data_IF_807162916778
#
_entry.id   IF_807162916778
#
_cell.length_a   1.000
_cell.length_b   1.000
_cell.length_c   1.000
_cell.angle_alpha   90.00
_cell.angle_beta   90.00
_cell.angle_gamma   90.00
#
_symmetry.space_group_name_H-M   'P 1'
#
loop_
_entity.id
_entity.type
_entity.pdbx_description
1 polymer ?
#
# COMPACT_ATOMS: atom_id res chain seq x y z
N UNK A 1 -1.96 -21.58 -17.20
CA UNK A 1 -1.23 -22.45 -16.16
C UNK A 1 0.33 -21.61 -15.34
N UNK A 2 1.19 -21.90 -16.91
CA UNK A 2 2.84 -21.47 -16.52
C UNK A 2 2.92 -19.88 -15.78
N UNK A 3 2.10 -18.81 -16.45
CA UNK A 3 2.07 -17.39 -15.77
C UNK A 3 1.24 -17.30 -14.67
N UNK A 4 0.96 -18.24 -14.16
CA UNK A 4 -0.25 -18.37 -12.68
C UNK A 4 0.90 -18.91 -11.64
N UNK A 5 1.91 -19.54 -12.34
CA UNK A 5 2.84 -20.16 -11.13
C UNK A 5 3.93 -19.24 -10.93
N UNK A 6 4.30 -18.48 -12.17
CA UNK A 6 4.83 -17.08 -11.84
C UNK A 6 4.77 -15.85 -10.89
N UNK A 7 3.52 -15.87 -10.96
CA UNK A 7 2.41 -14.77 -10.45
C UNK A 7 2.18 -15.20 -8.76
N UNK A 8 2.16 -16.67 -8.35
CA UNK A 8 2.50 -17.21 -7.29
C UNK A 8 3.74 -16.44 -6.76
N UNK A 9 4.92 -17.21 -7.44
CA UNK A 9 6.40 -17.21 -7.18
C UNK A 9 6.76 -15.54 -6.78
N UNK A 10 5.93 -14.82 -7.49
CA UNK A 10 6.11 -12.97 -7.22
C UNK A 10 5.21 -12.62 -5.76
N UNK A 11 4.32 -13.26 -5.36
CA UNK A 11 3.28 -13.33 -4.22
C UNK A 11 3.99 -13.64 -3.03
N UNK A 12 4.25 -14.78 -3.65
CA UNK A 12 5.21 -15.42 -2.26
C UNK A 12 6.43 -14.76 -1.96
N UNK A 13 7.23 -14.25 -2.71
CA UNK A 13 8.37 -13.34 -2.60
C UNK A 13 7.86 -12.12 -1.91
N UNK A 14 6.92 -11.18 -1.97
CA UNK A 14 6.50 -10.54 -2.01
C UNK A 14 5.67 -9.81 0.08
N UNK A 15 4.68 -11.23 -0.37
CA UNK A 15 4.35 -11.46 1.56
C UNK A 15 4.10 -12.60 2.06
N UNK A 16 4.94 -13.43 1.95
CA UNK A 16 4.68 -14.70 2.42
C UNK A 16 6.20 -14.27 3.75
N UNK A 17 5.79 -14.75 4.90
CA UNK A 17 6.05 -15.02 6.13
C UNK A 17 8.12 -15.46 5.89
N UNK A 18 8.53 -15.82 4.85
CA UNK A 18 9.92 -15.90 3.78
C UNK A 18 10.09 -15.43 3.69
N UNK A 19 9.22 -14.64 2.67
CA UNK A 19 9.77 -13.66 1.62
C UNK A 19 10.61 -12.44 2.12
N UNK A 20 11.57 -12.04 1.12
CA UNK A 20 12.34 -10.71 1.93
C UNK A 20 12.14 -9.73 2.17
N UNK A 21 11.34 -9.49 1.26
CA UNK A 21 10.34 -7.77 1.02
C UNK A 21 9.65 -7.69 2.24
N UNK A 22 9.75 -8.31 2.99
CA UNK A 22 8.42 -8.15 4.76
C UNK A 22 9.28 -8.25 5.72
N UNK A 23 11.07 -8.33 5.21
CA UNK A 23 11.76 -8.73 6.60
C UNK A 23 12.64 -7.62 6.92
N UNK A 24 13.05 -7.26 5.82
CA UNK A 24 13.87 -5.87 5.36
C UNK A 24 13.90 -4.77 4.62
N UNK A 25 13.50 -3.46 4.92
CA UNK A 25 14.00 -2.23 4.06
C UNK A 25 15.10 -2.45 3.52
N UNK A 26 15.10 -2.13 1.94
CA UNK A 26 16.19 -2.01 1.40
C UNK A 26 17.08 -0.34 1.65
N UNK A 27 17.50 -0.35 2.79
CA UNK A 27 18.47 0.45 3.48
C UNK A 27 19.88 0.48 2.94
N UNK A 28 20.66 -0.54 2.76
CA UNK A 28 21.59 -0.82 2.38
C UNK A 28 22.42 -1.42 0.67
N UNK A 29 23.30 -1.10 0.25
CA UNK A 29 23.09 -1.38 -0.98
C UNK A 29 23.44 -2.88 -1.41
N UNK A 30 23.88 -3.37 -0.06
CA UNK A 30 24.61 -5.09 -0.14
C UNK A 30 23.09 -5.94 0.20
N UNK A 31 21.73 -5.22 0.38
CA UNK A 31 20.34 -5.64 0.81
C UNK A 31 19.59 -5.88 -0.66
N UNK A 32 20.20 -4.57 -1.82
CA UNK A 32 19.74 -4.35 -2.87
C UNK A 32 20.56 -5.68 -4.07
N UNK A 33 21.37 -5.60 -3.59
CA UNK A 33 22.37 -6.31 -4.64
C UNK A 33 22.06 -8.01 -4.34
N UNK A 34 21.83 -8.61 -3.09
CA UNK A 34 21.20 -9.87 -2.47
C UNK A 34 20.07 -10.41 -3.08
N UNK A 35 19.15 -9.42 -3.51
CA UNK A 35 17.59 -9.30 -4.05
C UNK A 35 17.67 -9.36 -5.62
N UNK A 36 18.61 -8.47 -6.55
CA UNK A 36 18.82 -8.97 -7.59
C UNK A 36 18.70 -10.28 -8.39
N UNK A 37 19.42 -11.61 -7.88
CA UNK A 37 19.25 -12.57 -8.68
C UNK A 37 18.05 -13.11 -8.55
N UNK A 38 17.09 -12.70 -7.71
CA UNK A 38 16.05 -13.18 -7.05
C UNK A 38 14.36 -12.39 -8.20
N UNK A 39 15.08 -11.15 -8.44
CA UNK A 39 14.38 -10.06 -8.95
C UNK A 39 14.29 -10.82 -10.63
N UNK A 40 15.84 -10.99 -11.30
CA UNK A 40 16.00 -11.75 -12.30
C UNK A 40 15.23 -12.88 -12.65
N UNK A 41 14.79 -14.03 -11.27
CA UNK A 41 14.28 -15.48 -11.52
C UNK A 41 12.71 -14.65 -11.26
N UNK A 42 12.20 -13.96 -11.10
CA UNK A 42 11.00 -13.70 -11.00
C UNK A 42 10.59 -12.43 -12.12
N UNK A 43 11.63 -12.26 -12.90
CA UNK A 43 11.16 -11.24 -14.05
C UNK A 43 10.89 -10.25 -13.98
N UNK A 44 11.26 -9.31 -12.65
CA UNK A 44 11.03 -8.20 -12.23
C UNK A 44 11.40 -7.20 -13.38
N UNK A 45 12.85 -7.58 -14.65
CA UNK A 45 12.97 -7.05 -15.26
C UNK A 45 12.65 -6.13 -16.70
N UNK A 46 11.22 -7.02 -16.52
CA UNK A 46 10.68 -6.56 -17.48
C UNK A 46 9.25 -5.93 -16.72
N UNK A 47 7.96 -5.34 -18.17
CA UNK A 47 6.90 -5.24 -18.10
C UNK A 47 5.83 -6.24 -17.55
N UNK A 48 4.88 -5.77 -17.26
CA UNK A 48 3.87 -6.84 -16.79
C UNK A 48 2.93 -7.05 -18.15
N UNK A 49 2.89 -6.13 -18.80
CA UNK A 49 2.50 -6.83 -20.31
C UNK A 49 3.34 -7.66 -20.78
N UNK A 50 4.79 -7.64 -21.21
CA UNK A 50 5.74 -8.27 -21.70
C UNK A 50 5.87 -9.56 -20.91
N UNK A 51 5.59 -9.34 -19.20
CA UNK A 51 5.12 -10.97 -18.97
C UNK A 51 4.33 -11.94 -19.46
N UNK A 52 2.92 -11.12 -19.44
CA UNK A 52 2.01 -11.74 -19.90
C UNK A 52 2.41 -12.37 -21.12
N UNK A 53 2.87 -11.78 -22.22
CA UNK A 53 3.12 -11.96 -23.41
C UNK A 53 3.96 -13.18 -23.50
N UNK A 54 4.64 -13.44 -22.72
CA UNK A 54 6.11 -14.49 -23.21
C UNK A 54 5.13 -15.84 -23.05
N UNK A 55 3.70 -16.01 -21.95
CA UNK A 55 3.17 -16.62 -21.73
C UNK A 55 1.67 -17.09 -22.64
N UNK A 56 1.30 -15.90 -22.91
CA UNK A 56 0.12 -15.97 -23.74
C UNK A 56 -0.12 -15.40 -25.19
N UNK A 57 -0.37 -15.66 -26.44
CA UNK A 57 -0.36 -15.48 -27.19
C UNK A 57 -1.63 -14.23 -27.96
N UNK A 58 -3.02 -14.75 -26.88
CA UNK A 58 -4.03 -13.78 -27.39
C UNK A 58 -3.98 -12.33 -26.71
N UNK A 59 -3.70 -11.08 -27.74
CA UNK A 59 -3.87 -9.74 -26.79
C UNK A 59 -4.95 -9.52 -26.42
N UNK A 60 -5.89 -10.28 -26.10
CA UNK A 60 -7.20 -9.24 -24.97
C UNK A 60 -6.96 -9.97 -23.69
N UNK A 61 -6.13 -11.42 -23.99
CA UNK A 61 -6.02 -11.94 -22.37
C UNK A 61 -4.90 -11.71 -22.26
N UNK A 62 -3.46 -11.18 -23.25
CA UNK A 62 -2.81 -10.36 -22.70
C UNK A 62 -2.76 -8.95 -21.81
N UNK A 63 -3.95 -8.10 -22.13
CA UNK A 63 -4.42 -7.16 -21.36
C UNK A 63 -5.04 -7.64 -20.22
N UNK A 64 -5.74 -8.76 -20.34
CA UNK A 64 -6.91 -8.77 -18.91
C UNK A 64 -5.90 -9.34 -18.21
N UNK A 65 -4.50 -9.95 -18.34
CA UNK A 65 -3.62 -10.74 -17.30
C UNK A 65 -2.48 -9.53 -16.72
N UNK A 66 -2.80 -8.39 -17.79
CA UNK A 66 -1.75 -7.13 -16.72
C UNK A 66 -2.18 -5.89 -16.81
N UNK A 67 -3.49 -5.77 -16.89
CA UNK A 67 -4.00 -4.13 -16.34
C UNK A 67 -4.11 -3.75 -15.05
N UNK A 68 -3.65 -4.49 -14.05
CA UNK A 68 -4.07 -3.98 -12.62
C UNK A 68 -3.08 -2.84 -11.99
N UNK A 69 -1.63 -2.80 -12.67
CA UNK A 69 -1.31 -1.60 -12.57
C UNK A 69 -2.33 -0.14 -12.22
N UNK A 70 -3.31 0.37 -13.82
CA UNK A 70 -4.26 1.14 -13.48
C UNK A 70 -4.69 1.30 -12.63
N UNK A 71 -5.11 0.22 -11.71
CA UNK A 71 -5.94 0.82 -10.44
C UNK A 71 -5.09 2.09 -9.14
N UNK A 72 -3.87 2.11 -9.41
CA UNK A 72 -2.72 2.78 -8.92
C UNK A 72 -2.22 3.75 -9.73
N UNK A 73 -2.43 3.95 -11.23
CA UNK A 73 -2.10 5.07 -12.37
C UNK A 73 -0.94 4.46 -12.80
N UNK A 74 -0.73 3.33 -12.48
CA UNK A 74 0.45 2.66 -13.26
C UNK A 74 0.30 1.91 -14.78
N UNK A 75 1.08 2.40 -15.78
CA UNK A 75 1.20 1.81 -16.89
C UNK A 75 1.28 0.89 -17.20
N UNK A 76 0.94 -0.43 -17.44
CA UNK A 76 0.89 -2.04 -17.94
C UNK A 76 2.51 -1.89 -18.90
N UNK A 77 2.97 -1.48 -19.46
CA UNK A 77 3.81 -1.81 -20.58
C UNK A 77 5.14 -1.36 -20.10
N UNK A 78 5.10 -0.02 -18.62
CA UNK A 78 6.09 0.24 -18.29
C UNK A 78 6.81 -0.33 -16.60
N UNK A 79 5.69 -0.29 -15.70
CA UNK A 79 5.78 -1.16 -14.76
C UNK A 79 6.15 -2.37 -14.76
N UNK A 80 7.02 -2.72 -13.64
CA UNK A 80 7.70 -3.98 -13.25
C UNK A 80 6.33 -5.22 -13.75
N UNK A 81 7.20 -7.08 -14.07
CA UNK A 81 6.21 -7.73 -14.07
C UNK A 81 5.42 -8.37 -12.33
N UNK A 82 6.35 -7.49 -11.53
CA UNK A 82 5.86 -8.04 -10.14
C UNK A 82 4.32 -7.78 -9.86
N UNK A 83 3.91 -6.83 -10.42
CA UNK A 83 1.75 -6.51 -10.64
C UNK A 83 1.91 -7.81 -10.78
N UNK A 84 2.14 -9.40 -11.69
CA UNK A 84 1.34 -10.67 -11.78
C UNK A 84 0.77 -10.61 -10.58
N UNK A 85 1.64 -10.56 -9.34
CA UNK A 85 1.26 -10.82 -8.04
C UNK A 85 -0.01 -10.91 -7.75
N UNK A 86 -0.85 -9.79 -8.46
CA UNK A 86 -2.42 -9.33 -8.41
C UNK A 86 -3.45 -10.97 -8.71
N UNK A 87 -3.11 -11.31 -10.33
CA UNK A 87 -3.31 -12.23 -10.94
C UNK A 87 -3.62 -13.65 -9.67
N UNK A 88 -2.47 -13.81 -9.02
CA UNK A 88 -2.60 -15.01 -7.72
C UNK A 88 -3.39 -14.56 -7.00
N UNK A 89 -3.35 -13.25 -6.21
CA UNK A 89 -4.28 -12.73 -5.04
C UNK A 89 -5.51 -13.03 -5.36
N UNK A 90 -6.42 -12.55 -6.42
CA UNK A 90 -7.85 -12.43 -7.51
C UNK A 90 -7.59 -14.28 -7.81
N UNK A 91 -7.09 -14.91 -8.03
CA UNK A 91 -7.39 -16.38 -7.96
C UNK A 91 -7.50 -17.36 -6.90
N UNK A 92 -6.25 -16.84 -5.92
CA UNK A 92 -6.40 -17.63 -4.73
C UNK A 92 -7.35 -17.33 -3.49
N UNK A 93 -7.80 -15.92 -3.49
CA UNK A 93 -8.66 -14.91 -2.41
C UNK A 93 -9.82 -15.19 -2.87
N UNK A 94 -10.03 -14.77 -4.33
CA UNK A 94 -10.88 -14.29 -4.68
C UNK A 94 -11.49 -12.30 -4.25
N UNK A 95 -12.29 -12.05 -5.75
CA UNK A 95 -12.25 -10.81 -5.51
C UNK A 95 -13.99 -10.55 -4.55
N UNK A 96 -14.06 -9.68 -3.97
CA UNK A 96 -15.10 -9.50 -3.08
C UNK A 96 -16.05 -7.97 -2.77
N UNK A 97 -17.17 -8.12 -3.07
CA UNK A 97 -17.46 -6.35 -3.05
C UNK A 97 -18.26 -6.44 -1.66
N UNK A 98 -17.93 -4.79 -0.78
CA UNK A 98 -18.72 -4.76 0.13
C UNK A 98 -20.03 -4.88 0.00
N UNK A 99 -21.07 -5.03 0.45
CA UNK A 99 -22.44 -4.71 1.03
C UNK A 99 -22.69 -3.34 1.38
N UNK A 100 -23.48 -2.20 0.62
CA UNK A 100 -23.21 -0.87 0.80
C UNK A 100 -22.13 -0.19 0.16
N UNK A 101 -21.21 -0.67 -0.20
CA UNK A 101 -20.16 -0.24 -1.04
C UNK A 101 -18.89 0.23 0.36
N UNK A 102 -18.17 0.84 -0.49
CA UNK A 102 -16.87 1.66 0.62
C UNK A 102 -17.29 2.24 1.53
N UNK A 103 -18.69 3.19 1.27
CA UNK A 103 -19.54 4.44 2.28
C UNK A 103 -19.63 3.39 3.87
N UNK A 104 -20.28 2.43 3.46
CA UNK A 104 -20.70 1.46 4.24
C UNK A 104 -19.76 0.92 5.33
N UNK A 105 -18.68 0.61 4.86
CA UNK A 105 -17.73 0.27 5.45
C UNK A 105 -17.43 0.97 6.50
N UNK A 106 -16.89 2.29 5.76
CA UNK A 106 -16.35 3.46 6.92
C UNK A 106 -17.62 4.14 7.75
N UNK A 107 -18.67 3.97 7.47
CA UNK A 107 -19.85 3.98 8.30
C UNK A 107 -19.77 3.10 9.58
N UNK A 108 -19.66 1.63 9.17
CA UNK A 108 -19.30 0.47 10.24
C UNK A 108 -18.28 0.92 11.07
N UNK A 109 -17.11 1.20 10.51
CA UNK A 109 -15.90 1.52 11.28
C UNK A 109 -15.61 2.61 12.50
N UNK A 110 -16.85 3.85 11.75
CA UNK A 110 -17.06 4.78 12.57
C UNK A 110 -18.33 4.38 14.13
N UNK A 111 -19.20 4.16 13.80
CA UNK A 111 -20.11 3.30 14.86
C UNK A 111 -19.51 1.98 15.51
N UNK A 112 -17.93 1.37 15.23
CA UNK A 112 -17.57 1.04 16.03
C UNK A 112 -16.84 1.69 17.02
N UNK A 113 -16.29 2.42 16.77
CA UNK A 113 -15.08 4.05 17.47
C UNK A 113 -16.21 4.12 18.44
N UNK A 114 -17.12 4.66 17.85
CA UNK A 114 -17.93 4.93 18.75
C UNK A 114 -18.83 4.20 20.28
N UNK A 115 -19.31 3.08 19.82
CA UNK A 115 -19.25 2.14 21.10
C UNK A 115 -18.07 1.47 21.30
N UNK A 116 -17.02 1.21 21.31
CA UNK A 116 -15.87 1.62 21.86
C UNK A 116 -15.44 2.28 22.69
N UNK A 117 -16.48 3.58 22.78
CA UNK A 117 -15.84 4.69 23.86
C UNK A 117 -15.09 5.81 23.36
N UNK A 118 -14.79 5.44 21.79
CA UNK A 118 -13.67 6.42 20.83
C UNK A 118 -14.79 8.01 20.40
N UNK A 119 -13.99 8.91 20.05
CA UNK A 119 -15.24 10.00 18.81
C UNK A 119 -14.96 10.12 17.76
N UNK A 120 -15.46 10.23 17.16
CA UNK A 120 -15.20 10.50 15.59
C UNK A 120 -16.14 11.89 15.24
N UNK A 121 -14.84 13.06 14.74
CA UNK A 121 -15.26 14.81 14.90
C UNK A 121 -14.80 14.79 13.46
N UNK A 122 -15.80 15.28 12.68
CA UNK A 122 -15.77 15.34 11.30
C UNK A 122 -15.63 17.49 11.12
N UNK A 123 -15.26 17.39 10.27
CA UNK A 123 -14.76 18.92 9.29
C UNK A 123 -14.01 19.63 10.41
N UNK A 124 -13.30 19.26 11.34
CA UNK A 124 -12.43 19.45 12.52
C UNK A 124 -11.16 19.48 11.58
N UNK A 125 -10.46 20.77 11.27
CA UNK A 125 -8.83 20.53 10.64
C UNK A 125 -7.92 20.04 11.73
N UNK A 126 -6.98 19.87 11.57
CA UNK A 126 -5.91 19.67 12.78
C UNK A 126 -4.72 20.30 12.01
N UNK A 127 -4.56 21.33 12.65
CA UNK A 127 -3.58 22.65 12.03
C UNK A 127 -1.79 21.96 12.47
N UNK A 128 -1.95 21.36 13.52
CA UNK A 128 -0.73 20.55 14.14
C UNK A 128 -0.34 20.03 14.78
N UNK A 129 0.35 19.09 14.75
CA UNK A 129 0.95 18.05 15.72
C UNK A 129 1.97 18.33 16.48
N UNK A 130 1.77 18.65 17.85
CA UNK A 130 2.22 19.15 19.30
C UNK A 130 3.00 18.24 19.65
N UNK A 131 4.58 18.67 19.69
CA UNK A 131 5.40 17.34 20.32
C UNK A 131 6.24 18.31 21.70
N UNK A 132 6.67 17.45 22.39
CA UNK A 132 7.67 18.34 23.14
C UNK A 132 8.77 16.66 23.52
N UNK A 133 10.04 16.97 23.42
CA UNK A 133 10.94 15.89 23.65
C UNK A 133 11.31 15.29 22.57
N UNK A 134 11.15 15.02 21.49
CA UNK A 134 11.12 14.55 20.45
C UNK A 134 9.57 13.53 20.18
N UNK A 135 8.84 13.91 21.34
CA UNK A 135 7.19 12.54 21.07
C UNK A 135 6.01 14.01 20.59
N UNK A 136 5.22 13.15 19.98
CA UNK A 136 4.00 13.13 19.68
C UNK A 136 3.18 13.68 21.56
N UNK A 137 2.57 14.68 21.42
CA UNK A 137 1.88 14.93 22.62
C UNK A 137 -0.02 15.24 22.38
N UNK A 138 -0.39 15.21 21.15
CA UNK A 138 -1.33 15.67 20.86
C UNK A 138 -1.42 16.73 19.53
N UNK A 139 -2.29 17.22 19.51
CA UNK A 139 -2.70 18.23 18.17
C UNK A 139 -3.20 19.34 18.48
N UNK A 140 -2.96 20.24 17.67
CA UNK A 140 -4.08 21.57 17.70
C UNK A 140 -4.49 21.50 16.55
N UNK A 141 -5.96 22.04 16.31
CA UNK A 141 -7.25 22.90 15.97
C UNK A 141 -6.82 23.78 15.22
N UNK A 142 -7.06 23.69 14.18
CA UNK A 142 -7.40 25.03 13.52
C UNK A 142 -7.94 26.33 13.82
N UNK A 143 -9.26 25.95 14.77
CA UNK A 143 -9.99 26.96 15.65
C UNK A 143 -9.05 27.05 17.06
N UNK A 144 -7.81 26.86 16.93
CA UNK A 144 -6.97 26.74 18.29
C UNK A 144 -7.15 26.13 19.57
N UNK A 145 -7.74 25.30 19.73
CA UNK A 145 -7.98 24.20 20.44
C UNK A 145 -6.82 22.98 20.11
N UNK A 146 -6.48 22.84 21.54
CA UNK A 146 -5.32 21.71 21.64
C UNK A 146 -6.24 20.56 22.09
N UNK A 147 -5.35 19.03 22.03
CA UNK A 147 -6.35 17.78 22.22
C UNK A 147 -5.32 17.05 22.74
N UNK A 148 -5.01 16.29 24.01
CA UNK A 148 -3.64 15.54 24.19
C UNK A 148 -3.94 14.68 24.03
N UNK A 149 -3.05 13.82 23.77
CA UNK A 149 -3.22 12.57 23.47
C UNK A 149 -1.46 11.66 23.68
N UNK A 150 -1.70 10.60 24.06
CA UNK A 150 -0.93 9.40 24.64
C UNK A 150 0.34 9.31 22.93
N UNK A 151 -0.96 9.09 21.82
CA UNK A 151 -0.02 8.74 20.83
C UNK A 151 -0.83 9.74 19.31
N UNK A 152 -0.33 10.08 18.46
CA UNK A 152 -1.01 10.58 17.22
C UNK A 152 -0.66 9.62 16.24
N UNK A 153 -1.76 9.88 15.36
CA UNK A 153 -1.53 8.97 14.54
C UNK A 153 -1.95 9.23 12.96
N UNK A 154 -1.20 9.98 11.81
CA UNK A 154 -1.49 11.02 11.06
C UNK A 154 -1.98 9.87 9.85
N UNK A 155 -2.74 9.94 9.17
CA UNK A 155 -3.23 9.27 7.67
C UNK A 155 -2.87 10.59 6.30
N UNK A 156 -2.53 11.71 6.80
CA UNK A 156 -2.44 12.49 6.11
C UNK A 156 -1.00 12.44 5.21
N UNK A 157 -1.38 12.79 3.51
CA UNK A 157 -0.15 12.34 3.26
C UNK A 157 1.62 12.59 3.76
N UNK A 158 2.37 11.81 3.47
CA UNK A 158 3.43 11.92 4.14
C UNK A 158 4.42 13.28 4.38
N UNK A 159 4.38 13.82 3.18
CA UNK A 159 5.10 15.22 2.88
C UNK A 159 4.60 16.23 3.97
N UNK A 160 2.91 16.66 3.60
CA UNK A 160 2.50 17.39 4.29
C UNK A 160 2.00 17.09 5.87
N UNK A 161 2.28 15.56 6.38
CA UNK A 161 2.39 15.59 7.74
C UNK A 161 3.83 16.14 8.16
N UNK A 162 4.90 15.67 7.85
CA UNK A 162 6.57 16.61 7.88
C UNK A 162 6.65 17.52 8.05
N UNK A 163 6.20 18.48 6.80
CA UNK A 163 6.34 19.58 6.08
C UNK A 163 5.70 20.41 7.22
N UNK A 164 4.23 20.24 7.52
CA UNK A 164 2.73 21.40 7.77
C UNK A 164 2.69 21.12 9.04
N UNK A 165 2.24 19.38 9.57
CA UNK A 165 1.90 19.55 11.08
C UNK A 165 2.88 19.56 11.61
N UNK A 166 4.08 18.89 11.24
CA UNK A 166 5.35 18.66 12.59
C UNK A 166 6.24 20.32 12.42
N UNK A 167 6.14 20.77 11.00
CA UNK A 167 6.78 22.27 11.03
C UNK A 167 7.97 22.62 10.92
N UNK A 168 8.54 21.04 9.78
CA UNK A 168 10.08 20.71 9.85
C UNK A 168 11.06 20.62 10.90
N UNK A 169 10.72 20.10 12.31
CA UNK A 169 11.43 19.68 12.81
C UNK A 169 12.17 18.62 13.11
N UNK A 170 13.51 18.79 12.31
CA UNK A 170 14.52 17.76 12.06
C UNK A 170 15.15 17.39 13.37
#
# INVERSE_FOLDING_TARGET
>A
RKFMRLSERQYNFAFSKKGSMGRSPMHRLWDTLKVLPIFALLRADRSVYRSAASYVSNSKLRFALSFHPLFVGGNPFTVTSMWGLVNYLEHRFGVYYIHGGALAMAYTMAEKIKSSGGQVTLNTTVNKILTKDNKAIGVQLESGEKISADYVVSNADLQNTYDSLLGHQR
#
